data_IF_354212288305
#
_entry.id   IF_354212288305
#
_cell.length_a   1.000
_cell.length_b   1.000
_cell.length_c   1.000
_cell.angle_alpha   90.00
_cell.angle_beta   90.00
_cell.angle_gamma   90.00
#
_symmetry.space_group_name_H-M   'P 1'
#
loop_
_entity.id
_entity.type
_entity.pdbx_description
1 polymer ?
#
# COMPACT_ATOMS: atom_id res chain seq x y z
N UNK A 1 24.99 19.56 22.84
CA UNK A 1 25.44 19.65 21.19
C UNK A 1 25.76 18.41 20.57
N UNK A 2 24.34 17.65 20.39
CA UNK A 2 25.18 16.21 19.64
C UNK A 2 25.68 16.62 17.98
N UNK A 3 26.53 15.63 17.96
CA UNK A 3 27.08 16.38 16.61
C UNK A 3 26.31 15.42 15.59
N UNK A 4 25.91 16.47 14.71
CA UNK A 4 24.71 16.24 13.90
C UNK A 4 25.55 15.39 12.53
N UNK A 5 25.09 14.14 13.29
CA UNK A 5 25.59 12.93 11.89
C UNK A 5 24.92 13.56 10.48
N UNK A 6 26.42 13.82 9.89
CA UNK A 6 26.05 14.13 8.94
C UNK A 6 25.70 12.92 7.49
N UNK A 7 25.82 11.81 7.94
CA UNK A 7 25.27 10.24 7.33
C UNK A 7 23.54 10.90 7.38
N UNK A 8 23.38 10.66 8.29
CA UNK A 8 22.02 10.98 8.02
C UNK A 8 20.92 12.06 7.31
N UNK A 9 21.27 13.00 7.43
CA UNK A 9 20.95 14.10 6.40
C UNK A 9 21.28 13.70 5.07
N UNK A 10 22.41 13.03 4.62
CA UNK A 10 22.86 12.34 3.82
C UNK A 10 21.45 11.47 3.03
N UNK A 11 21.75 10.74 3.86
CA UNK A 11 20.64 9.35 3.87
C UNK A 11 19.04 9.88 3.70
N UNK A 12 18.90 11.15 4.18
CA UNK A 12 17.87 11.47 3.46
C UNK A 12 17.41 12.34 2.34
N UNK A 13 18.61 12.71 2.01
CA UNK A 13 18.60 13.60 0.76
C UNK A 13 18.52 12.90 -0.18
N UNK A 14 19.37 12.02 -0.35
CA UNK A 14 19.29 10.82 -1.52
C UNK A 14 17.80 9.55 -1.66
N UNK A 15 17.28 9.70 -0.41
CA UNK A 15 15.90 8.96 -0.30
C UNK A 15 15.41 9.82 -0.80
N UNK A 16 15.16 11.62 -0.93
CA UNK A 16 13.92 12.35 -1.26
C UNK A 16 14.47 12.02 -3.01
N UNK A 17 15.76 12.48 -3.16
CA UNK A 17 16.24 12.23 -4.87
C UNK A 17 15.52 11.70 -5.23
N UNK A 18 15.80 10.30 -5.16
CA UNK A 18 15.15 9.20 -5.72
C UNK A 18 14.06 8.89 -5.43
N UNK A 19 13.30 9.34 -4.92
CA UNK A 19 11.59 9.41 -4.51
C UNK A 19 11.21 10.83 -5.81
N UNK A 20 11.81 11.75 -5.64
CA UNK A 20 11.56 12.70 -6.99
C UNK A 20 12.45 11.89 -8.54
N UNK A 21 12.71 11.68 -8.48
CA UNK A 21 13.10 10.79 -10.01
C UNK A 21 12.35 8.93 -10.03
N UNK A 22 11.39 9.09 -9.23
CA UNK A 22 10.73 8.08 -9.29
C UNK A 22 9.33 8.51 -9.72
N UNK A 23 9.03 9.62 -9.15
CA UNK A 23 7.74 10.73 -9.49
C UNK A 23 7.91 10.73 -11.01
N UNK A 24 9.01 11.67 -11.38
CA UNK A 24 9.15 12.18 -12.77
C UNK A 24 9.24 11.52 -13.71
N UNK A 25 9.80 10.06 -13.47
CA UNK A 25 9.75 8.93 -14.23
C UNK A 25 8.78 8.20 -14.76
N UNK A 26 7.88 8.22 -13.72
CA UNK A 26 6.18 7.70 -13.65
C UNK A 26 5.13 9.14 -14.32
N UNK A 27 5.84 10.25 -14.16
CA UNK A 27 4.97 11.41 -15.05
C UNK A 27 5.11 11.31 -16.27
N UNK A 28 6.86 10.95 -17.13
CA UNK A 28 7.39 11.08 -18.18
C UNK A 28 6.52 9.63 -18.63
N UNK A 29 6.53 8.65 -18.04
CA UNK A 29 5.48 7.58 -18.59
C UNK A 29 3.89 7.47 -19.06
N UNK A 30 3.36 8.19 -18.16
CA UNK A 30 2.12 8.45 -18.45
C UNK A 30 2.02 9.55 -19.66
N UNK A 31 2.99 10.66 -19.76
CA UNK A 31 2.62 11.67 -20.42
C UNK A 31 3.16 11.11 -22.03
N UNK A 32 4.22 10.28 -22.17
CA UNK A 32 4.93 10.00 -23.22
C UNK A 32 4.70 8.36 -24.09
N UNK A 33 4.53 7.23 -22.51
CA UNK A 33 4.05 6.27 -23.52
C UNK A 33 2.78 5.61 -22.99
N UNK A 34 1.80 6.10 -23.31
CA UNK A 34 -0.07 5.89 -22.75
C UNK A 34 -0.47 4.33 -23.79
N UNK A 35 1.20 3.25 -23.85
CA UNK A 35 0.35 2.33 -24.52
C UNK A 35 1.69 1.09 -24.24
N UNK A 36 2.27 1.15 -22.70
CA UNK A 36 3.47 -0.10 -22.92
C UNK A 36 2.02 -1.11 -22.23
N UNK A 37 2.48 -2.12 -23.04
CA UNK A 37 1.87 -3.58 -22.61
C UNK A 37 2.21 -3.80 -21.21
N UNK A 38 1.09 -3.78 -20.31
CA UNK A 38 1.32 -4.50 -18.95
C UNK A 38 1.77 -5.49 -19.08
N UNK A 39 2.87 -5.73 -18.23
CA UNK A 39 3.66 -7.07 -17.79
C UNK A 39 2.56 -7.95 -17.09
N UNK A 40 1.81 -9.02 -17.93
CA UNK A 40 0.60 -9.86 -17.53
C UNK A 40 1.62 -10.56 -16.47
N UNK A 41 2.53 -11.00 -15.28
CA UNK A 41 2.78 -11.75 -14.46
C UNK A 41 1.81 -11.83 -13.46
N UNK A 42 0.91 -10.67 -13.28
CA UNK A 42 -0.37 -11.33 -12.18
C UNK A 42 -1.67 -10.19 -13.02
N UNK A 43 -2.53 -10.10 -14.90
CA UNK A 43 -3.29 -10.14 -15.14
C UNK A 43 -4.18 -9.94 -13.85
N UNK A 44 -4.59 -10.87 -13.43
CA UNK A 44 -6.12 -10.89 -12.99
C UNK A 44 -6.25 -10.46 -11.53
N UNK A 45 -5.00 -10.32 -10.84
CA UNK A 45 -4.81 -9.84 -9.30
C UNK A 45 -4.62 -8.61 -9.42
N UNK A 46 -4.31 -7.83 -10.75
CA UNK A 46 -4.03 -6.24 -11.00
C UNK A 46 -4.46 -5.88 -11.85
N UNK A 47 -5.39 -4.85 -11.95
CA UNK A 47 -6.02 -3.42 -13.18
C UNK A 47 -5.19 -2.77 -12.80
N UNK A 48 -5.64 -2.67 -14.39
CA UNK A 48 -4.98 -1.38 -14.95
C UNK A 48 -5.60 -0.44 -15.47
N UNK A 49 -5.57 0.53 -15.05
CA UNK A 49 -6.73 1.82 -16.31
C UNK A 49 -6.29 3.25 -15.63
N UNK A 50 -6.69 4.05 -16.34
CA UNK A 50 -6.60 5.85 -16.06
C UNK A 50 -6.86 6.06 -14.84
N UNK A 51 -7.82 5.38 -14.05
CA UNK A 51 -8.18 5.81 -12.49
C UNK A 51 -6.76 5.48 -11.61
N UNK A 52 -6.87 4.48 -11.81
CA UNK A 52 -4.98 3.44 -11.25
C UNK A 52 -3.86 4.65 -11.37
N UNK A 53 -3.69 5.13 -12.48
CA UNK A 53 -2.57 5.76 -12.72
C UNK A 53 -2.79 7.35 -12.30
N UNK A 54 -3.76 8.18 -12.16
CA UNK A 54 -4.08 9.38 -11.09
C UNK A 54 -3.85 9.02 -10.05
N UNK A 55 -4.41 7.52 -9.46
CA UNK A 55 -3.92 7.37 -8.01
C UNK A 55 -2.66 7.15 -7.54
N UNK A 56 -2.20 6.54 -8.40
CA UNK A 56 -0.30 6.26 -8.74
C UNK A 56 0.28 7.36 -8.51
N UNK A 57 -0.06 8.49 -8.91
CA UNK A 57 0.94 9.85 -9.07
C UNK A 57 0.44 10.70 -8.05
N UNK A 58 -0.84 10.47 -7.36
CA UNK A 58 -1.43 11.20 -6.38
C UNK A 58 -0.49 10.35 -5.15
N UNK A 59 -0.72 9.41 -4.77
CA UNK A 59 0.56 8.92 -3.85
C UNK A 59 2.24 9.07 -3.95
N UNK A 60 2.76 8.89 -4.89
CA UNK A 60 3.88 9.06 -5.53
C UNK A 60 3.48 10.93 -4.77
N UNK A 61 3.27 11.98 -5.55
CA UNK A 61 3.20 13.15 -4.92
C UNK A 61 3.23 13.39 -3.34
N UNK A 62 2.06 12.79 -2.89
CA UNK A 62 1.84 12.84 -1.34
C UNK A 62 3.07 12.51 -0.40
N UNK A 63 3.74 11.11 -1.20
CA UNK A 63 4.64 10.92 -0.59
C UNK A 63 6.41 11.43 -0.31
N UNK A 64 5.93 12.07 -1.58
CA UNK A 64 7.61 13.15 -1.65
C UNK A 64 7.04 14.06 -0.81
N UNK A 65 6.34 15.00 -0.61
CA UNK A 65 5.47 16.10 0.41
C UNK A 65 6.13 15.29 1.70
N UNK A 66 5.41 14.34 2.29
CA UNK A 66 5.37 13.60 3.42
C UNK A 66 7.37 13.59 3.90
N UNK A 67 7.94 12.95 2.94
CA UNK A 67 9.41 13.01 2.91
C UNK A 67 9.77 14.43 3.05
N UNK A 68 9.41 14.94 2.28
CA UNK A 68 10.34 16.53 2.28
C UNK A 68 9.66 17.05 3.78
N UNK A 69 9.03 17.26 4.50
CA UNK A 69 8.18 17.70 5.91
C UNK A 69 8.87 16.60 6.73
N UNK A 70 8.92 15.33 6.39
CA UNK A 70 9.64 14.45 7.53
C UNK A 70 11.04 14.75 7.78
N UNK A 71 11.74 14.83 6.79
CA UNK A 71 13.26 15.01 6.83
C UNK A 71 13.50 16.32 7.58
N UNK A 72 12.86 17.31 7.41
CA UNK A 72 13.02 18.44 7.90
C UNK A 72 12.83 18.62 9.48
N UNK A 73 11.78 17.69 9.68
CA UNK A 73 11.23 17.72 11.24
C UNK A 73 12.42 16.97 12.08
N UNK A 74 12.61 16.12 11.71
CA UNK A 74 13.61 14.79 11.89
C UNK A 74 15.05 15.09 12.31
N UNK A 75 15.17 15.81 10.98
CA UNK A 75 16.83 16.44 11.57
C UNK A 75 16.97 18.25 12.65
N UNK A 76 15.49 18.49 12.67
CA UNK A 76 15.42 19.36 13.91
C UNK A 76 15.26 18.67 15.49
N UNK A 77 14.62 17.53 15.27
CA UNK A 77 14.50 16.74 16.39
C UNK A 77 15.95 16.06 16.61
N UNK A 78 16.85 15.51 15.83
CA UNK A 78 18.21 14.79 16.29
C UNK A 78 17.93 13.55 15.60
N UNK A 79 16.66 12.56 14.94
CA UNK A 79 15.90 11.88 15.05
C UNK A 79 16.79 11.34 13.37
N UNK A 80 16.82 10.30 13.71
CA UNK A 80 18.04 9.17 12.24
C UNK A 80 16.56 9.25 11.30
N UNK A 81 16.94 9.65 10.52
CA UNK A 81 15.94 9.99 9.40
C UNK A 81 15.54 9.22 8.45
N UNK A 82 16.65 7.93 8.24
CA UNK A 82 16.96 6.82 7.78
C UNK A 82 15.56 6.24 7.33
N UNK A 83 15.45 5.43 8.24
CA UNK A 83 14.14 4.35 8.66
C UNK A 83 13.38 5.38 8.34
N UNK A 84 12.58 6.47 8.53
CA UNK A 84 11.75 7.01 8.26
C UNK A 84 11.28 7.14 6.47
N UNK A 85 12.39 7.34 6.05
CA UNK A 85 11.87 7.34 4.35
C UNK A 85 12.01 6.16 3.93
N UNK A 86 12.49 4.90 4.35
CA UNK A 86 12.29 3.48 4.03
C UNK A 86 10.93 3.36 4.38
N UNK A 87 10.02 3.34 5.47
CA UNK A 87 9.27 3.57 5.50
C UNK A 87 7.88 3.98 5.04
N UNK A 88 8.33 5.12 4.54
CA UNK A 88 7.21 6.05 3.84
C UNK A 88 7.26 5.29 2.20
N UNK A 89 8.61 4.90 2.11
CA UNK A 89 8.53 4.38 0.56
C UNK A 89 7.99 2.70 0.63
N UNK A 90 7.78 2.24 1.10
CA UNK A 90 7.09 0.98 1.71
C UNK A 90 5.66 1.18 1.43
N UNK A 91 5.27 2.19 2.49
CA UNK A 91 3.78 2.66 2.77
C UNK A 91 3.28 3.16 1.05
N UNK A 92 3.79 3.60 0.60
CA UNK A 92 3.34 4.08 -0.88
C UNK A 92 3.46 2.70 -1.88
N UNK A 93 4.22 2.22 -1.50
CA UNK A 93 4.00 1.00 -2.72
C UNK A 93 3.04 0.20 -2.17
N UNK A 94 2.93 -0.27 -1.27
CA UNK A 94 1.38 -0.77 -0.72
C UNK A 94 0.04 0.02 -1.28
N UNK A 95 0.31 1.34 -0.70
CA UNK A 95 -0.93 2.27 -1.40
C UNK A 95 -0.88 2.13 -2.84
N UNK A 96 0.15 1.80 -3.46
CA UNK A 96 -0.04 2.07 -4.93
C UNK A 96 -0.64 0.95 -5.07
N UNK A 97 -0.28 -0.74 -4.61
CA UNK A 97 -0.40 -1.98 -4.98
C UNK A 97 -2.09 -2.28 -4.49
N UNK A 98 -2.66 -1.47 -3.36
CA UNK A 98 -3.94 -1.15 -2.90
C UNK A 98 -4.93 -0.99 -3.94
N UNK A 99 -4.22 0.72 -5.16
CA UNK A 99 -5.32 1.30 -6.18
C UNK A 99 -5.37 0.30 -7.07
N UNK A 100 -4.31 -0.88 -7.19
CA UNK A 100 -4.48 -1.59 -8.54
C UNK A 100 -4.90 -2.96 -8.10
N UNK A 101 -4.88 -3.22 -7.19
CA UNK A 101 -5.80 -4.63 -7.10
C UNK A 101 -7.30 -4.97 -7.58
N UNK A 102 -7.44 -6.03 -7.76
CA UNK A 102 -8.34 -6.66 -8.50
C UNK A 102 -8.54 -8.15 -7.25
N UNK A 103 -8.46 -8.27 -6.73
CA UNK A 103 -8.55 -9.50 -5.74
C UNK A 103 -8.43 -9.50 -4.29
N UNK A 104 -9.39 -10.10 -3.72
CA UNK A 104 -9.24 -10.06 -2.09
C UNK A 104 -8.24 -9.88 -1.43
N UNK A 105 -7.68 -11.29 -2.03
CA UNK A 105 -6.16 -11.42 -1.14
C UNK A 105 -4.81 -10.57 -1.57
N UNK A 106 -4.69 -9.81 -2.48
CA UNK A 106 -4.36 -8.82 -2.96
C UNK A 106 -4.39 -7.80 -1.97
N UNK A 107 -5.72 -7.27 -2.61
CA UNK A 107 -6.21 -5.89 -1.31
C UNK A 107 -5.34 -6.36 -0.02
N UNK A 108 -5.98 -7.15 0.34
CA UNK A 108 -5.55 -7.64 2.15
C UNK A 108 -4.27 -7.72 2.49
N UNK A 109 -3.18 -8.14 1.52
CA UNK A 109 -1.63 -8.08 1.59
C UNK A 109 -1.13 -6.59 1.52
N UNK A 110 -1.84 -5.85 0.51
CA UNK A 110 -1.68 -4.67 0.67
C UNK A 110 -1.99 -3.29 1.36
N UNK A 111 -2.93 -3.76 2.11
CA UNK A 111 -3.62 -3.39 3.22
C UNK A 111 -2.26 -3.41 4.37
N UNK A 112 -1.97 -4.73 4.60
CA UNK A 112 -1.39 -5.01 6.10
C UNK A 112 -0.16 -4.55 5.75
N UNK A 113 0.20 -4.32 4.63
CA UNK A 113 1.70 -3.42 3.89
C UNK A 113 1.67 -1.97 4.79
N UNK A 114 0.70 -1.62 4.23
CA UNK A 114 0.57 -0.24 4.55
C UNK A 114 0.10 -0.03 6.31
N UNK A 115 -0.17 -1.07 6.84
CA UNK A 115 -0.72 -0.71 8.30
C UNK A 115 0.81 -1.18 9.02
N UNK A 116 1.73 -2.33 8.63
CA UNK A 116 2.67 -2.54 9.95
C UNK A 116 3.52 -1.14 9.16
N UNK A 117 4.02 -0.47 7.86
CA UNK A 117 3.96 0.48 8.09
C UNK A 117 3.83 1.83 8.90
N UNK A 118 3.08 2.16 8.86
CA UNK A 118 1.94 3.41 9.99
C UNK A 118 1.74 2.98 11.99
N UNK A 119 1.97 1.38 11.62
CA UNK A 119 2.20 1.22 13.39
C UNK A 119 3.56 1.64 13.51
N UNK A 120 5.07 1.26 13.01
CA UNK A 120 6.11 1.47 12.83
C UNK A 120 6.37 2.66 13.42
N UNK A 121 5.63 3.95 12.32
CA UNK A 121 5.93 5.23 11.92
C UNK A 121 5.25 6.15 13.58
N UNK A 122 4.27 5.38 14.01
CA UNK A 122 3.61 5.55 14.99
C UNK A 122 4.07 5.58 16.26
N UNK A 123 5.40 4.74 16.15
CA UNK A 123 6.22 4.47 17.87
C UNK A 123 7.88 4.81 16.82
N UNK A 124 8.00 5.43 16.23
CA UNK A 124 9.13 6.06 15.49
C UNK A 124 10.02 6.89 16.75
N UNK A 125 9.39 7.46 17.45
CA UNK A 125 10.79 8.35 18.72
C UNK A 125 10.20 6.98 19.63
N UNK A 126 11.38 6.37 19.62
CA UNK A 126 11.64 5.06 20.36
C UNK A 126 12.17 5.66 22.12
N UNK A 127 12.54 6.66 22.24
CA UNK A 127 12.52 8.16 23.35
C UNK A 127 10.62 8.20 23.89
N UNK A 128 10.52 8.66 23.19
CA UNK A 128 9.19 8.88 24.08
C UNK A 128 8.40 7.70 24.43
N UNK A 129 7.61 7.12 25.74
CA UNK A 129 6.92 6.41 26.43
C UNK A 129 5.68 6.62 25.78
N UNK A 130 5.04 7.68 25.50
CA UNK A 130 3.75 8.10 24.53
C UNK A 130 3.99 7.86 23.54
N UNK A 131 4.85 7.86 22.59
CA UNK A 131 5.22 7.71 20.87
C UNK A 131 4.93 5.83 20.98
N UNK A 132 5.44 5.10 21.88
CA UNK A 132 5.68 3.26 22.14
C UNK A 132 4.14 3.21 22.73
N UNK A 133 3.43 3.89 23.47
CA UNK A 133 1.88 3.44 24.32
C UNK A 133 1.23 3.72 22.82
N UNK A 134 1.24 4.98 22.05
CA UNK A 134 0.29 4.83 20.75
C UNK A 134 0.62 4.18 20.27
N UNK A 135 1.65 3.66 19.26
CA UNK A 135 2.22 2.61 18.35
C UNK A 135 1.55 1.20 19.38
N UNK A 136 1.57 0.61 20.53
CA UNK A 136 0.85 -0.78 20.70
C UNK A 136 -0.61 -0.21 20.38
N UNK A 137 -1.27 0.81 21.03
CA UNK A 137 -2.86 0.80 20.78
C UNK A 137 -2.77 0.66 19.43
N UNK A 138 -1.90 1.19 18.68
CA UNK A 138 -2.52 1.44 17.00
C UNK A 138 -2.51 0.03 16.81
N UNK A 139 -1.59 -0.92 17.11
CA UNK A 139 -1.09 -1.82 16.13
C UNK A 139 -2.54 -3.44 16.55
N UNK A 140 -2.83 -3.03 17.93
CA UNK A 140 -3.52 -3.77 18.67
C UNK A 140 -4.99 -3.44 17.77
N UNK A 141 -5.42 -2.21 17.76
CA UNK A 141 -6.89 -2.04 16.97
C UNK A 141 -6.82 -2.59 15.68
N UNK A 142 -5.62 -2.37 15.11
CA UNK A 142 -5.48 -2.48 13.56
C UNK A 142 -5.64 -3.90 13.37
N UNK A 143 -4.56 -5.17 14.66
CA UNK A 143 -4.79 -6.34 13.96
C UNK A 143 -6.14 -6.79 14.47
N UNK A 144 -7.03 -6.25 15.28
CA UNK A 144 -8.21 -7.07 15.40
C UNK A 144 -9.02 -6.35 14.29
N UNK A 145 -8.82 -5.27 13.78
CA UNK A 145 -9.30 -4.66 12.45
C UNK A 145 -9.37 -5.61 10.76
N UNK A 146 -8.32 -5.75 10.95
CA UNK A 146 -7.36 -6.57 9.45
C UNK A 146 -7.89 -8.50 10.05
N UNK A 147 -8.04 -8.79 11.24
CA UNK A 147 -8.77 -10.30 11.61
C UNK A 147 -10.52 -10.08 11.22
N UNK A 148 -10.92 -9.28 11.80
CA UNK A 148 -12.30 -8.80 11.22
C UNK A 148 -12.41 -8.95 9.57
N UNK A 149 -11.62 -8.30 8.77
CA UNK A 149 -11.07 -8.40 7.59
C UNK A 149 -11.28 -9.61 6.46
N UNK A 150 -10.22 -9.88 7.60
CA UNK A 150 -9.57 -11.41 6.83
C UNK A 150 -11.02 -12.29 7.10
N UNK A 151 -11.48 -12.44 8.52
CA UNK A 151 -12.59 -13.37 8.36
C UNK A 151 -14.11 -12.82 7.39
N UNK A 152 -13.97 -11.76 6.79
CA UNK A 152 -14.86 -11.38 6.29
C UNK A 152 -14.33 -12.14 4.81
N UNK A 153 -13.13 -11.83 4.54
CA UNK A 153 -12.57 -12.48 3.25
C UNK A 153 -12.49 -14.05 2.83
N UNK A 154 -12.91 -14.64 4.01
CA UNK A 154 -12.53 -16.45 4.19
C UNK A 154 -14.57 -16.65 3.86
N UNK A 155 -15.29 -15.63 4.30
CA UNK A 155 -16.53 -16.23 4.47
C UNK A 155 -17.48 -15.81 2.60
N UNK A 156 -16.24 -14.50 2.29
CA UNK A 156 -16.50 -14.60 0.61
C UNK A 156 -16.01 -15.75 -0.45
N UNK A 157 -14.87 -16.37 0.42
CA UNK A 157 -14.27 -17.47 -0.32
C UNK A 157 -15.20 -18.50 -0.03
N UNK A 158 -15.77 -19.34 0.90
CA UNK A 158 -16.75 -19.57 1.24
C UNK A 158 -17.87 -19.65 0.14
N UNK A 159 -19.08 -18.53 -0.52
CA UNK A 159 -19.46 -18.59 -0.88
C UNK A 159 -18.98 -18.76 -2.50
N UNK A 160 -18.46 -18.03 -2.56
CA UNK A 160 -17.55 -18.08 -3.82
C UNK A 160 -17.09 -19.61 -4.85
N UNK A 161 -16.89 -20.08 -3.76
CA UNK A 161 -16.08 -21.50 -3.80
C UNK A 161 -17.44 -22.53 -4.45
N UNK A 162 -18.86 -22.46 -3.75
CA UNK A 162 -19.68 -23.23 -3.53
C UNK A 162 -20.70 -22.89 -4.39
N UNK A 163 -20.52 -22.23 -5.76
CA UNK A 163 -22.01 -21.45 -5.84
C UNK A 163 -23.30 -21.92 -6.21
N UNK A 164 -23.00 -23.25 -6.57
CA UNK A 164 -24.39 -24.23 -6.13
C UNK A 164 -25.15 -24.84 -4.98
N UNK A 165 -24.45 -24.02 -3.94
CA UNK A 165 -25.16 -24.50 -3.00
C UNK A 165 -25.97 -23.15 -1.90
N UNK A 166 -25.57 -21.83 -2.88
CA UNK A 166 -26.28 -20.92 -2.75
C UNK A 166 -27.87 -20.88 -4.07
N UNK A 167 -27.69 -21.74 -4.89
CA UNK A 167 -28.77 -21.78 -6.34
C UNK A 167 -28.03 -20.97 -7.27
N UNK A 168 -26.82 -20.40 -7.37
CA UNK A 168 -25.99 -19.76 -7.81
C UNK A 168 -25.09 -20.73 -9.36
N UNK A 169 -25.26 -20.96 -10.89
CA UNK A 169 -24.66 -21.79 -11.76
C UNK A 169 -23.44 -20.87 -11.95
N UNK A 170 -22.44 -22.16 -11.76
CA UNK A 170 -20.78 -21.51 -12.79
C UNK A 170 -20.83 -20.85 -13.85
N UNK A 171 -20.19 -19.63 -14.12
CA UNK A 171 -19.76 -18.75 -14.97
C UNK A 171 -19.02 -20.08 -15.85
N UNK A 172 -19.70 -19.92 -17.56
CA UNK A 172 -19.33 -20.94 -18.45
C UNK A 172 -17.78 -21.10 -18.79
N UNK A 173 -17.26 -19.68 -18.75
CA UNK A 173 -16.03 -19.48 -19.35
C UNK A 173 -14.67 -18.45 -18.61
N UNK A 174 -15.26 -18.17 -17.17
CA UNK A 174 -14.08 -17.44 -16.11
C UNK A 174 -12.94 -18.47 -15.69
N UNK A 175 -11.65 -18.01 -15.16
CA UNK A 175 -11.26 -18.27 -14.19
C UNK A 175 -11.88 -18.47 -12.99
N UNK A 176 -11.99 -19.48 -12.30
CA UNK A 176 -12.79 -19.94 -11.05
C UNK A 176 -12.18 -19.19 -9.70
N UNK A 177 -11.54 -18.13 -10.15
CA UNK A 177 -11.19 -17.88 -8.49
C UNK A 177 -11.89 -16.84 -7.64
N UNK A 178 -12.13 -17.52 -6.70
CA UNK A 178 -13.63 -17.19 -5.66
C UNK A 178 -13.32 -15.69 -5.13
N UNK A 179 -11.86 -15.80 -4.61
CA UNK A 179 -11.09 -14.01 -4.55
C UNK A 179 -11.22 -13.51 -5.43
N UNK A 180 -11.71 -12.97 -6.95
CA UNK A 180 -11.86 -12.54 -8.08
C UNK A 180 -12.46 -11.10 -7.46
N UNK A 181 -12.66 -9.94 -7.69
CA UNK A 181 -13.57 -8.78 -7.71
C UNK A 181 -15.10 -9.24 -8.59
N UNK A 182 -14.33 -9.79 -10.33
CA UNK A 182 -14.85 -9.90 -11.24
C UNK A 182 -15.87 -11.06 -11.07
N UNK A 183 -15.45 -12.10 -10.91
CA UNK A 183 -16.16 -13.20 -10.43
C UNK A 183 -17.34 -12.87 -9.29
N UNK A 184 -16.61 -12.62 -8.06
CA UNK A 184 -17.59 -12.51 -7.07
C UNK A 184 -19.08 -11.06 -7.56
N UNK A 185 -18.48 -10.22 -8.63
CA UNK A 185 -19.37 -9.19 -9.00
C UNK A 185 -21.09 -9.96 -10.17
N UNK A 186 -20.34 -10.84 -10.90
CA UNK A 186 -20.84 -11.27 -11.84
C UNK A 186 -21.94 -12.58 -10.89
N UNK A 187 -21.42 -13.27 -9.74
CA UNK A 187 -21.98 -14.21 -9.05
C UNK A 187 -23.27 -13.48 -8.13
N UNK A 188 -22.77 -12.46 -8.04
CA UNK A 188 -24.10 -11.56 -7.26
C UNK A 188 -25.10 -10.69 -8.25
N UNK A 189 -24.90 -10.41 -9.32
CA UNK A 189 -25.42 -9.92 -10.18
C UNK A 189 -26.70 -10.94 -10.72
N UNK A 190 -26.27 -12.55 -10.69
CA UNK A 190 -27.57 -13.09 -11.00
C UNK A 190 -28.84 -13.64 -10.03
#
# INVERSE_FOLDING_TARGET
FGKKDSSSVRTGAIAIFFQSVLFVGHLLDYLFWHHSAALNFFSDMISQGLQTEVMRSFFLLSSLLVSIIGHRYLCRKGLKSGEFHHLTMLATAGLMLLCQSNHFLMLFVALETVALCFYTLVAYNRDSAKSLEAGIKYLIFGALSSALLLFGIVLLYGVGANPEAWGASYPEHESMDPLSFHYLGNLMSE
#
